data_IF_694061286240
#
_entry.id   IF_694061286240
#
_cell.length_a   1.000
_cell.length_b   1.000
_cell.length_c   1.000
_cell.angle_alpha   90.00
_cell.angle_beta   90.00
_cell.angle_gamma   90.00
#
_symmetry.space_group_name_H-M   'P 1'
#
loop_
_entity.id
_entity.type
_entity.pdbx_description
1 polymer ?
#
# COMPACT_ATOMS: atom_id res chain seq x y z
N UNK A 1 -11.52 -12.44 -31.49
CA UNK A 1 -10.43 -11.66 -29.95
C UNK A 1 -11.39 -10.40 -29.35
N UNK A 2 -11.60 -9.86 -30.20
CA UNK A 2 -12.54 -8.45 -29.50
C UNK A 2 -13.74 -8.82 -29.31
N UNK A 3 -14.56 -9.63 -29.89
CA UNK A 3 -15.64 -10.42 -29.19
C UNK A 3 -15.83 -10.75 -28.15
N UNK A 4 -15.32 -11.29 -27.89
CA UNK A 4 -15.03 -11.82 -26.34
C UNK A 4 -14.96 -10.60 -25.20
N UNK A 5 -14.23 -9.50 -25.68
CA UNK A 5 -14.16 -8.87 -24.87
C UNK A 5 -15.24 -7.73 -24.59
N UNK A 6 -16.10 -7.53 -25.47
CA UNK A 6 -17.78 -6.97 -25.90
C UNK A 6 -18.55 -7.48 -25.31
N UNK A 7 -18.79 -9.20 -25.29
CA UNK A 7 -19.72 -9.71 -24.59
C UNK A 7 -19.48 -9.93 -23.18
N UNK A 8 -18.10 -9.74 -22.32
CA UNK A 8 -18.04 -9.71 -21.04
C UNK A 8 -18.13 -8.61 -20.45
N UNK A 9 -18.37 -7.36 -21.25
CA UNK A 9 -19.01 -6.11 -20.76
C UNK A 9 -20.22 -5.70 -20.88
N UNK A 10 -20.92 -6.40 -22.18
CA UNK A 10 -22.26 -6.70 -21.71
C UNK A 10 -22.93 -7.14 -21.13
N UNK A 11 -22.22 -8.53 -20.34
CA UNK A 11 -22.69 -9.56 -19.73
C UNK A 11 -22.20 -8.49 -18.36
N UNK A 12 -21.22 -7.52 -18.06
CA UNK A 12 -21.15 -7.03 -16.76
C UNK A 12 -22.49 -6.34 -16.45
N UNK A 13 -22.55 -5.29 -17.91
CA UNK A 13 -23.59 -4.64 -17.84
C UNK A 13 -24.76 -4.76 -17.79
N UNK A 14 -25.25 -6.11 -18.23
CA UNK A 14 -26.68 -6.99 -17.57
C UNK A 14 -26.69 -7.20 -16.08
N UNK A 15 -25.67 -7.59 -15.69
CA UNK A 15 -25.76 -8.24 -14.10
C UNK A 15 -25.17 -7.13 -13.38
N UNK A 16 -25.11 -5.88 -13.54
CA UNK A 16 -25.11 -4.49 -12.91
C UNK A 16 -26.60 -4.06 -12.64
N UNK A 17 -27.36 -3.85 -13.96
CA UNK A 17 -28.45 -3.76 -14.24
C UNK A 17 -29.92 -4.53 -13.35
N UNK A 18 -29.22 -5.90 -13.62
CA UNK A 18 -30.47 -6.91 -12.94
C UNK A 18 -30.21 -7.07 -11.25
N UNK A 19 -28.41 -6.66 -11.10
CA UNK A 19 -28.46 -5.98 -9.48
C UNK A 19 -28.81 -4.94 -8.93
N UNK A 20 -29.33 -3.98 -9.64
CA UNK A 20 -30.04 -2.72 -9.64
C UNK A 20 -31.63 -2.70 -9.50
N UNK A 21 -32.32 -3.94 -10.11
CA UNK A 21 -33.54 -3.99 -10.53
C UNK A 21 -34.21 -4.60 -9.31
N UNK A 22 -33.51 -6.16 -8.75
CA UNK A 22 -33.56 -6.93 -7.95
C UNK A 22 -33.28 -6.64 -6.34
N UNK A 23 -32.38 -5.28 -6.59
CA UNK A 23 -31.69 -4.25 -5.16
C UNK A 23 -32.92 -3.84 -4.08
N UNK A 24 -34.23 -3.83 -4.35
CA UNK A 24 -35.48 -3.33 -3.55
C UNK A 24 -35.20 -3.82 -2.18
N UNK A 25 -34.81 -4.64 -1.63
CA UNK A 25 -35.30 -5.38 -0.34
C UNK A 25 -33.70 -5.82 0.54
N UNK A 26 -32.67 -5.63 0.28
CA UNK A 26 -31.70 -6.51 1.15
C UNK A 26 -30.10 -5.30 1.07
N UNK A 27 -30.13 -4.48 2.27
CA UNK A 27 -29.12 -4.07 2.56
C UNK A 27 -27.63 -4.93 3.40
N UNK A 28 -27.98 -6.18 3.86
CA UNK A 28 -26.61 -7.11 4.17
C UNK A 28 -26.32 -7.39 3.11
N UNK A 29 -26.28 -7.36 2.11
CA UNK A 29 -25.63 -8.19 0.91
C UNK A 29 -24.30 -8.10 0.23
N UNK A 30 -24.79 -6.00 0.08
CA UNK A 30 -23.92 -5.41 -0.72
C UNK A 30 -22.26 -5.44 -0.10
N UNK A 31 -22.03 -5.22 1.18
CA UNK A 31 -20.90 -6.06 2.00
C UNK A 31 -20.57 -7.26 2.38
N UNK A 32 -21.11 -7.93 2.21
CA UNK A 32 -20.58 -9.98 1.57
C UNK A 32 -19.99 -9.79 0.67
N UNK A 33 -19.98 -9.13 -0.32
CA UNK A 33 -19.95 -8.87 -1.98
C UNK A 33 -18.83 -7.95 -1.93
N UNK A 34 -18.49 -7.11 -1.33
CA UNK A 34 -17.47 -6.22 -1.44
C UNK A 34 -16.26 -7.39 -0.26
N UNK A 35 -16.31 -7.77 0.79
CA UNK A 35 -15.44 -8.32 1.38
C UNK A 35 -15.47 -9.85 0.53
N UNK A 36 -16.01 -10.40 0.10
CA UNK A 36 -15.79 -11.22 -0.98
C UNK A 36 -14.70 -11.22 -2.35
N UNK A 37 -15.14 -9.82 -2.23
CA UNK A 37 -13.95 -9.16 -3.84
C UNK A 37 -12.87 -9.00 -3.37
N UNK A 38 -12.87 -8.15 -1.87
CA UNK A 38 -11.32 -7.67 -1.71
C UNK A 38 -10.41 -9.40 -0.95
N UNK A 39 -11.24 -10.66 -1.02
CA UNK A 39 -10.99 -11.47 -0.62
C UNK A 39 -10.14 -12.47 -1.36
N UNK A 40 -11.04 -12.06 -2.39
CA UNK A 40 -10.29 -12.66 -3.81
C UNK A 40 -8.90 -12.04 -4.37
N UNK A 41 -9.03 -10.51 -4.13
CA UNK A 41 -7.69 -9.96 -4.87
C UNK A 41 -6.33 -10.23 -3.71
N UNK A 42 -6.81 -10.29 -2.43
CA UNK A 42 -5.71 -10.61 -1.48
C UNK A 42 -5.37 -11.96 -1.81
N UNK A 43 -6.32 -12.94 -2.06
CA UNK A 43 -5.83 -14.51 -2.45
C UNK A 43 -5.03 -14.56 -3.37
N UNK A 44 -5.33 -13.77 -5.27
CA UNK A 44 -4.54 -13.53 -5.85
C UNK A 44 -3.60 -12.62 -5.99
N UNK A 45 -3.54 -11.79 -5.09
CA UNK A 45 -1.98 -11.31 -4.36
C UNK A 45 -1.16 -11.97 -3.70
N UNK A 46 -1.52 -13.10 -3.07
CA UNK A 46 -0.55 -14.09 -2.08
C UNK A 46 -0.01 -15.13 -3.20
N UNK A 47 -1.06 -15.43 -4.10
CA UNK A 47 -1.02 -16.28 -5.12
C UNK A 47 0.72 -16.14 -5.49
N UNK A 48 0.64 -14.51 -6.74
CA UNK A 48 1.03 -14.01 -7.24
C UNK A 48 2.47 -14.23 -6.24
N UNK A 49 2.31 -13.51 -5.03
CA UNK A 49 3.67 -13.56 -4.47
C UNK A 49 4.48 -14.90 -3.62
N UNK A 50 3.39 -15.71 -3.52
CA UNK A 50 4.22 -17.04 -3.38
C UNK A 50 4.79 -18.31 -4.51
N UNK A 51 4.42 -17.38 -5.66
CA UNK A 51 5.52 -18.26 -6.89
C UNK A 51 6.46 -17.26 -7.28
N UNK A 52 6.26 -15.44 -6.96
CA UNK A 52 7.34 -14.70 -7.12
C UNK A 52 8.56 -14.87 -6.43
N UNK A 53 8.66 -15.56 -4.87
CA UNK A 53 9.04 -14.70 -3.98
C UNK A 53 9.98 -16.53 -3.82
N UNK A 54 10.92 -16.61 -3.69
CA UNK A 54 11.50 -17.68 -2.76
C UNK A 54 11.46 -18.06 -1.27
N UNK A 55 11.58 -18.99 -0.95
CA UNK A 55 11.32 -19.72 0.46
C UNK A 55 12.20 -18.97 1.26
N UNK A 56 13.28 -18.01 1.09
CA UNK A 56 14.40 -17.58 1.94
C UNK A 56 14.00 -15.76 1.94
N UNK A 57 13.22 -15.39 1.04
CA UNK A 57 12.20 -14.01 0.83
C UNK A 57 10.88 -13.98 1.47
N UNK A 58 10.55 -15.25 1.28
CA UNK A 58 9.08 -14.73 2.49
C UNK A 58 9.09 -14.73 3.96
N UNK A 59 10.21 -15.37 4.25
CA UNK A 59 10.98 -15.41 5.56
C UNK A 59 11.18 -13.66 6.26
N UNK A 60 11.82 -13.64 5.39
CA UNK A 60 12.67 -12.27 5.58
C UNK A 60 11.38 -11.31 5.26
N UNK A 61 9.96 -11.58 4.69
CA UNK A 61 9.06 -10.57 4.64
C UNK A 61 8.26 -10.70 5.65
N UNK A 62 7.99 -12.05 6.42
CA UNK A 62 7.18 -11.87 7.22
C UNK A 62 7.93 -11.61 9.08
N UNK A 63 9.45 -11.79 9.03
CA UNK A 63 9.77 -10.87 9.76
C UNK A 63 9.96 -9.32 9.46
N UNK A 64 9.68 -8.62 8.29
CA UNK A 64 9.54 -7.39 7.76
C UNK A 64 8.31 -6.98 8.25
N UNK A 65 7.36 -7.98 7.72
CA UNK A 65 5.80 -7.57 8.50
C UNK A 65 5.24 -7.31 9.77
N UNK A 66 6.17 -8.14 10.47
CA UNK A 66 6.33 -8.42 12.22
C UNK A 66 7.00 -6.91 13.08
N UNK A 67 8.45 -6.66 11.99
CA UNK A 67 9.04 -5.49 12.27
C UNK A 67 8.50 -3.98 11.83
N UNK A 68 7.99 -4.32 10.84
CA UNK A 68 7.63 -2.24 10.52
C UNK A 68 6.54 -3.10 9.02
N UNK A 69 5.04 -2.90 9.13
CA UNK A 69 4.11 -3.65 8.46
C UNK A 69 4.31 -2.27 7.16
N UNK A 70 4.47 -1.23 7.53
CA UNK A 70 4.53 -0.32 6.36
C UNK A 70 5.34 -0.50 5.69
N UNK A 71 6.36 -0.58 5.96
CA UNK A 71 7.69 -1.25 4.76
C UNK A 71 7.44 -2.01 4.39
N UNK A 72 6.75 -3.59 4.66
CA UNK A 72 6.45 -5.02 4.43
C UNK A 72 5.09 -4.32 3.16
N UNK A 73 4.32 -3.64 3.31
CA UNK A 73 3.06 -3.60 2.79
C UNK A 73 3.80 -2.65 1.19
N UNK A 74 4.31 -1.50 1.64
CA UNK A 74 5.36 -0.94 0.22
C UNK A 74 6.07 -2.09 -0.75
N UNK A 75 6.64 -3.17 0.12
CA UNK A 75 7.66 -4.17 -0.78
C UNK A 75 6.29 -4.70 -1.35
N UNK A 76 5.47 -5.27 -1.22
CA UNK A 76 4.80 -6.27 -1.45
C UNK A 76 3.62 -5.55 -2.62
N UNK A 77 3.54 -4.02 -2.76
CA UNK A 77 2.76 -3.23 -3.86
C UNK A 77 3.42 -3.19 -4.97
N UNK A 78 4.84 -3.16 -4.94
CA UNK A 78 6.23 -3.09 -6.33
C UNK A 78 6.15 -4.12 -6.43
N UNK A 79 6.23 -5.49 -5.53
CA UNK A 79 6.81 -6.85 -6.15
C UNK A 79 5.64 -7.18 -7.23
N UNK A 80 4.30 -7.19 -6.48
CA UNK A 80 2.92 -7.32 -7.50
C UNK A 80 2.53 -6.36 -8.80
N UNK A 81 3.23 -5.11 -8.60
CA UNK A 81 3.70 -4.56 -9.50
C UNK A 81 4.26 -5.22 -10.77
N UNK A 82 5.62 -5.52 -10.27
CA UNK A 82 7.04 -6.02 -11.17
C UNK A 82 6.23 -6.92 -11.63
N UNK A 83 5.78 -7.72 -10.86
CA UNK A 83 4.66 -9.70 -11.25
C UNK A 83 3.77 -9.23 -12.62
N UNK A 84 3.63 -8.23 -12.07
CA UNK A 84 2.14 -8.03 -13.38
C UNK A 84 2.77 -7.39 -14.48
N UNK A 85 3.47 -6.74 -14.16
CA UNK A 85 4.26 -6.12 -16.07
C UNK A 85 5.09 -7.39 -16.08
N UNK A 86 5.38 -8.63 -15.63
CA UNK A 86 5.93 -9.71 -16.55
C UNK A 86 7.57 -9.42 -15.89
N UNK A 87 8.02 -8.36 -15.54
CA UNK A 87 9.43 -8.09 -15.44
C UNK A 87 9.93 -8.60 -14.60
N UNK A 88 9.72 -9.60 -13.78
CA UNK A 88 10.52 -10.89 -12.70
C UNK A 88 10.31 -12.11 -13.27
N UNK A 89 11.38 -12.24 -14.36
CA UNK A 89 11.58 -13.54 -15.14
C UNK A 89 12.06 -14.70 -14.10
N UNK A 90 11.21 -15.17 -12.76
CA UNK A 90 11.76 -16.55 -11.92
C UNK A 90 11.39 -16.07 -10.78
N UNK A 91 11.99 -16.74 -9.95
CA UNK A 91 12.10 -16.75 -8.36
C UNK A 91 12.78 -15.69 -7.84
N UNK A 92 12.23 -14.36 -6.46
CA UNK A 92 12.65 -13.81 -6.30
C UNK A 92 14.30 -14.54 -5.12
N UNK A 93 15.35 -14.22 -5.49
CA UNK A 93 16.03 -14.68 -4.82
C UNK A 93 16.59 -13.02 -3.49
N UNK A 94 16.62 -13.71 -2.75
CA UNK A 94 17.08 -12.91 -1.05
C UNK A 94 17.90 -11.74 -1.07
N UNK A 95 18.72 -12.15 -2.32
CA UNK A 95 19.37 -10.38 -2.81
C UNK A 95 18.61 -9.60 -3.39
N UNK A 96 17.81 -10.15 -4.38
CA UNK A 96 16.76 -9.01 -5.05
C UNK A 96 16.11 -8.45 -4.13
N UNK A 97 15.74 -9.41 -2.95
CA UNK A 97 14.51 -8.84 -2.14
C UNK A 97 15.38 -7.34 -1.07
N UNK A 98 16.70 -7.66 -0.93
CA UNK A 98 17.20 -6.44 -0.08
C UNK A 98 17.33 -5.31 -1.11
N UNK A 99 17.61 -5.77 -2.43
CA UNK A 99 17.66 -4.71 -3.13
C UNK A 99 16.39 -3.69 -3.37
N UNK A 100 15.09 -4.17 -3.57
CA UNK A 100 14.13 -4.05 -3.72
C UNK A 100 13.56 -3.32 -2.66
N UNK A 101 13.76 -3.74 -1.16
CA UNK A 101 13.49 -3.12 0.23
C UNK A 101 14.56 -1.88 0.62
N UNK A 102 15.37 -1.70 -0.09
CA UNK A 102 16.53 -0.37 0.00
C UNK A 102 15.98 0.72 -1.01
N UNK A 103 15.53 0.38 -1.88
CA UNK A 103 14.72 1.15 -2.99
C UNK A 103 13.67 1.32 -2.63
N UNK A 104 12.46 0.87 -1.89
CA UNK A 104 11.15 0.79 -1.28
C UNK A 104 11.95 2.27 0.05
N UNK A 105 12.86 1.75 0.41
CA UNK A 105 13.48 2.55 2.23
C UNK A 105 14.28 3.71 1.33
N UNK A 106 14.45 4.55 0.61
CA UNK A 106 15.25 5.03 -0.32
C UNK A 106 13.73 6.47 -0.74
N UNK A 107 13.02 5.41 -1.39
CA UNK A 107 12.30 6.32 -1.96
C UNK A 107 10.62 7.00 -0.97
N UNK A 108 11.19 6.15 0.84
CA UNK A 108 10.58 6.59 1.54
C UNK A 108 11.11 7.75 2.14
N UNK A 109 10.65 8.80 2.36
CA UNK A 109 11.12 10.43 2.72
C UNK A 109 11.94 10.24 3.80
N UNK A 110 12.79 9.82 4.30
CA UNK A 110 13.29 10.35 5.79
C UNK A 110 12.64 11.17 6.10
N UNK A 111 11.91 11.30 7.25
CA UNK A 111 11.36 12.47 8.05
C UNK A 111 12.17 13.06 8.99
N UNK A 112 13.30 13.51 7.91
CA UNK A 112 14.56 14.35 9.32
C UNK A 112 13.67 15.24 9.83
N UNK A 113 13.83 14.57 10.99
CA UNK A 113 13.12 15.26 11.99
C UNK A 113 13.75 16.67 12.41
N UNK A 114 13.85 17.80 11.46
CA UNK A 114 14.64 19.15 11.69
C UNK A 114 13.98 19.72 13.08
N UNK A 115 14.67 19.39 14.19
CA UNK A 115 14.48 20.19 15.49
C UNK A 115 15.03 21.48 15.23
N UNK A 116 13.85 22.37 14.58
CA UNK A 116 14.46 23.99 14.52
C UNK A 116 14.20 24.71 16.05
N UNK A 117 15.41 24.69 16.43
CA UNK A 117 15.98 25.53 17.74
C UNK A 117 15.92 27.03 17.62
N UNK A 118 14.62 27.80 17.55
CA UNK A 118 14.57 29.00 17.72
C UNK A 118 15.74 29.29 19.24
N UNK A 119 16.88 29.61 18.98
CA UNK A 119 17.49 30.16 19.63
C UNK A 119 17.50 31.68 19.81
N UNK A 120 16.91 32.42 21.20
CA UNK A 120 16.41 33.98 21.62
C UNK A 120 15.73 34.64 21.15
N UNK A 121 14.25 34.69 21.57
CA UNK A 121 13.96 36.26 21.93
C UNK A 121 13.52 35.78 23.65
N UNK A 122 13.91 35.39 24.39
CA UNK A 122 14.16 36.01 25.49
C UNK A 122 14.89 37.17 25.57
N UNK A 123 13.86 38.30 25.27
CA UNK A 123 14.60 40.24 25.23
C UNK A 123 13.47 40.20 26.96
N UNK A 124 13.49 39.26 27.62
CA UNK A 124 13.16 39.17 29.41
C UNK A 124 14.24 40.41 29.32
N UNK A 125 14.30 41.42 30.23
CA UNK A 125 15.53 42.38 30.90
C UNK A 125 16.22 43.30 30.07
N UNK A 126 15.88 44.48 29.92
CA UNK A 126 16.33 46.26 30.18
C UNK A 126 15.62 46.66 30.79
N UNK A 127 15.45 46.64 32.17
CA UNK A 127 15.71 47.94 33.11
C UNK A 127 15.48 49.02 32.47
N UNK A 128 14.69 50.43 32.60
CA UNK A 128 15.02 51.74 32.95
C UNK A 128 13.36 51.94 33.40
N UNK A 129 13.57 52.27 34.64
CA UNK A 129 12.47 53.33 35.56
C UNK A 129 11.80 54.49 35.52
N UNK A 130 11.26 55.10 34.30
CA UNK A 130 11.28 56.28 34.32
C UNK A 130 10.19 56.44 35.56
N UNK A 131 10.40 56.56 36.97
CA UNK A 131 10.16 57.66 37.45
C UNK A 131 10.67 58.67 38.14
N UNK A 132 10.14 59.81 37.85
CA UNK A 132 10.75 60.96 38.14
C UNK A 132 10.55 62.23 37.74
N UNK A 133 9.22 63.02 37.72
CA UNK A 133 9.21 64.42 38.04
C UNK A 133 7.33 64.51 37.74
#
# INVERSE_FOLDING_TARGET
>A
MADNDLEAVRAQRLAQLQSQYVGGHNAPDKQKAQEEQMRQQEEIKNTILSQVLDQQARARLNTLKISKPDKAQMFESMVIRMAQMGQIRGKLDDAQFVHILESVNAQMPQNKNTVKYDRRRAAIDSDDDDYGC
#
